data_IF_725097622044
#
_entry.id   IF_725097622044
#
_cell.length_a   1.000
_cell.length_b   1.000
_cell.length_c   1.000
_cell.angle_alpha   90.00
_cell.angle_beta   90.00
_cell.angle_gamma   90.00
#
_symmetry.space_group_name_H-M   'P 1'
#
loop_
_entity.id
_entity.type
_entity.pdbx_description
1 polymer ?
#
# COMPACT_ATOMS: atom_id res chain seq x y z
N UNK A 1 -6.98 4.82 -2.24
CA UNK A 1 -6.81 4.70 -3.15
C UNK A 1 -5.43 3.98 -2.51
N UNK A 2 -4.57 3.14 -4.04
CA UNK A 2 -3.70 2.38 -3.97
C UNK A 2 -3.52 2.60 -5.44
N UNK A 3 -1.92 2.42 -6.02
CA UNK A 3 -1.27 3.15 -7.46
C UNK A 3 -0.25 2.04 -7.25
N UNK A 4 0.32 2.33 -8.78
CA UNK A 4 1.60 1.74 -8.80
C UNK A 4 2.23 2.77 -8.34
N UNK A 5 3.90 2.21 -8.13
CA UNK A 5 4.78 3.14 -7.79
C UNK A 5 5.83 3.00 -9.29
N UNK A 6 6.86 4.02 -9.55
CA UNK A 6 7.29 4.08 -10.74
C UNK A 6 8.91 3.63 -10.26
N UNK A 7 9.17 2.27 -10.81
CA UNK A 7 10.28 1.25 -10.83
C UNK A 7 11.86 2.13 -10.71
N UNK A 8 11.91 3.21 -11.32
CA UNK A 8 13.18 3.91 -10.66
C UNK A 8 13.57 4.35 -9.57
N UNK A 9 12.89 5.12 -8.55
CA UNK A 9 12.53 5.56 -7.74
C UNK A 9 12.99 4.85 -6.42
N UNK A 10 12.84 3.35 -7.06
CA UNK A 10 12.58 2.16 -5.49
C UNK A 10 13.17 0.75 -5.95
N UNK A 11 14.61 1.27 -7.21
CA UNK A 11 15.45 -0.24 -7.71
C UNK A 11 15.52 -1.15 -6.94
N UNK A 12 16.27 -0.75 -5.46
CA UNK A 12 17.21 -1.99 -4.53
C UNK A 12 15.80 -1.58 -3.25
N UNK A 13 14.83 -1.41 -3.16
CA UNK A 13 13.95 -0.91 -2.09
C UNK A 13 13.64 -2.63 -1.41
N UNK A 14 12.80 -3.40 -2.52
CA UNK A 14 11.81 -5.06 -2.47
C UNK A 14 13.39 -5.50 -2.28
N UNK A 15 14.46 -5.72 -2.29
CA UNK A 15 15.78 -6.21 -2.10
C UNK A 15 15.99 -5.73 -0.74
N UNK A 16 16.14 -4.56 -0.06
CA UNK A 16 16.09 -4.43 0.53
C UNK A 16 14.96 -4.96 1.85
N UNK A 17 13.85 -5.10 1.76
CA UNK A 17 12.74 -5.59 2.65
C UNK A 17 12.93 -6.63 2.79
N UNK A 18 13.07 -7.60 1.65
CA UNK A 18 13.37 -8.93 1.66
C UNK A 18 14.51 -9.81 2.65
N UNK A 19 15.61 -8.49 2.47
CA UNK A 19 16.90 -8.52 2.94
C UNK A 19 16.81 -8.65 4.74
N UNK A 20 15.99 -7.29 4.75
CA UNK A 20 15.26 -7.32 6.06
C UNK A 20 14.40 -8.71 6.87
N UNK A 21 13.46 -8.99 6.14
CA UNK A 21 12.74 -10.09 6.85
C UNK A 21 13.25 -11.29 6.43
N UNK A 22 14.08 -11.78 6.20
CA UNK A 22 14.65 -13.28 6.09
C UNK A 22 16.03 -12.81 7.14
N UNK A 23 16.36 -11.56 8.42
CA UNK A 23 17.12 -11.52 9.07
C UNK A 23 16.01 -12.17 10.26
N UNK A 24 14.87 -10.88 10.11
CA UNK A 24 13.72 -10.82 11.15
C UNK A 24 13.13 -11.91 11.72
N UNK A 25 12.31 -11.88 10.30
CA UNK A 25 11.31 -13.66 10.77
C UNK A 25 11.51 -14.45 10.05
N UNK A 26 11.87 -15.96 11.18
CA UNK A 26 12.24 -17.10 10.64
C UNK A 26 11.27 -18.05 10.52
N UNK A 27 9.92 -17.32 10.56
CA UNK A 27 8.36 -18.24 10.66
C UNK A 27 8.49 -18.50 8.79
N UNK A 28 7.79 -19.82 8.63
CA UNK A 28 7.13 -20.33 7.31
C UNK A 28 6.33 -19.39 6.64
N UNK A 29 5.74 -18.57 7.04
CA UNK A 29 5.06 -17.13 6.03
C UNK A 29 5.89 -15.88 6.73
N UNK A 30 6.97 -15.32 6.27
CA UNK A 30 7.51 -14.44 6.85
C UNK A 30 6.83 -12.90 6.05
N UNK A 31 6.26 -12.99 5.18
CA UNK A 31 5.58 -11.76 4.70
C UNK A 31 4.11 -11.31 4.85
N UNK A 32 3.57 -12.40 5.77
CA UNK A 32 1.78 -12.27 6.21
C UNK A 32 0.74 -12.53 4.92
N UNK A 33 -0.42 -11.90 5.29
CA UNK A 33 -1.93 -12.11 4.68
C UNK A 33 -1.43 -11.42 3.40
N UNK A 34 -1.24 -10.53 3.27
CA UNK A 34 -1.15 -9.09 2.42
C UNK A 34 0.07 -9.06 1.16
N UNK A 35 0.46 -10.40 1.34
CA UNK A 35 1.79 -10.61 0.26
C UNK A 35 1.16 -10.63 -1.20
N UNK A 36 0.01 -10.63 -1.41
CA UNK A 36 -0.14 -11.10 -2.68
C UNK A 36 -0.56 -9.70 -3.09
N UNK A 37 -1.02 -8.61 -2.21
CA UNK A 37 -1.36 -7.55 -2.56
C UNK A 37 0.00 -6.47 -3.65
N UNK A 38 1.10 -6.81 -3.04
CA UNK A 38 2.45 -6.68 -3.87
C UNK A 38 3.59 -7.39 -4.66
N UNK A 39 2.77 -8.71 -4.35
CA UNK A 39 3.81 -9.73 -5.65
C UNK A 39 2.97 -10.29 -6.42
N UNK A 40 3.36 -10.61 -7.54
CA UNK A 40 2.48 -11.43 -8.52
C UNK A 40 3.31 -12.54 -8.86
N UNK A 41 4.54 -13.55 -8.36
CA UNK A 41 4.54 -15.04 -8.87
C UNK A 41 4.58 -15.98 -7.49
N UNK A 42 3.73 -15.38 -6.48
CA UNK A 42 3.65 -16.17 -5.25
C UNK A 42 5.04 -17.26 -4.54
N UNK A 43 6.28 -16.35 -4.94
CA UNK A 43 7.60 -16.44 -4.35
C UNK A 43 8.06 -15.46 -3.76
N UNK A 44 7.58 -14.52 -4.00
CA UNK A 44 7.87 -12.51 -3.31
C UNK A 44 9.31 -12.41 -4.28
N UNK A 45 9.22 -13.34 -5.16
CA UNK A 45 10.41 -12.98 -6.05
C UNK A 45 10.77 -11.70 -6.54
N UNK A 46 9.31 -11.19 -7.32
CA UNK A 46 9.22 -9.58 -7.70
C UNK A 46 8.29 -9.28 -7.26
N UNK A 47 8.34 -7.76 -6.94
CA UNK A 47 7.68 -6.58 -6.27
C UNK A 47 6.87 -5.91 -7.57
N UNK A 48 5.48 -5.81 -7.54
CA UNK A 48 4.62 -5.96 -8.82
C UNK A 48 4.22 -3.97 -8.83
N UNK A 49 5.22 -3.36 -7.77
CA UNK A 49 4.71 -1.98 -7.38
C UNK A 49 3.77 -1.41 -7.13
N UNK A 50 2.14 -2.44 -6.45
CA UNK A 50 1.51 -1.81 -5.96
C UNK A 50 1.89 -1.01 -4.54
N UNK A 51 1.43 0.06 -4.23
CA UNK A 51 1.08 0.54 -3.01
C UNK A 51 0.12 1.34 -2.55
N UNK A 52 -0.22 2.02 -1.18
CA UNK A 52 -1.38 2.65 -0.85
C UNK A 52 -0.79 3.94 -1.16
N UNK A 53 -1.49 4.75 -1.13
CA UNK A 53 -1.25 6.04 -1.77
C UNK A 53 -0.97 6.62 -0.42
N UNK A 54 0.19 7.28 0.42
CA UNK A 54 0.00 7.86 1.53
C UNK A 54 -0.77 9.32 1.65
N UNK A 55 -0.57 9.98 0.58
CA UNK A 55 -1.41 11.60 0.35
C UNK A 55 -3.01 11.33 1.06
N UNK A 56 -3.15 10.00 1.34
CA UNK A 56 -4.46 9.87 2.38
C UNK A 56 -4.62 8.78 3.06
N UNK A 57 -4.41 8.68 4.21
CA UNK A 57 -4.52 7.95 5.64
C UNK A 57 -5.34 7.98 6.53
N UNK A 58 -5.66 7.14 6.99
CA UNK A 58 -6.44 7.30 8.05
C UNK A 58 -6.07 5.82 8.87
N UNK A 59 -4.93 6.27 10.04
CA UNK A 59 -3.84 4.68 10.72
C UNK A 59 -3.97 5.08 11.86
N UNK A 60 -4.04 4.02 12.51
CA UNK A 60 -3.56 3.92 14.24
C UNK A 60 -2.24 3.90 14.16
N UNK A 61 -1.85 4.94 15.31
CA UNK A 61 -0.26 5.57 15.16
C UNK A 61 0.52 4.25 15.75
N UNK A 62 0.05 3.65 16.96
CA UNK A 62 0.43 2.33 17.27
C UNK A 62 1.06 1.76 16.46
N UNK A 63 0.93 1.19 15.13
CA UNK A 63 1.61 0.45 14.26
C UNK A 63 3.12 1.30 14.07
N UNK A 64 3.36 2.24 13.56
CA UNK A 64 4.42 3.45 13.78
C UNK A 64 5.37 3.28 15.20
N UNK A 65 5.03 3.64 16.54
CA UNK A 65 5.13 3.12 17.52
C UNK A 65 5.45 1.87 17.62
N UNK A 66 5.98 1.12 16.82
CA UNK A 66 6.59 -0.41 17.10
C UNK A 66 7.58 -0.39 16.79
N UNK A 67 8.37 -0.83 18.24
CA UNK A 67 10.04 -1.65 18.04
C UNK A 67 10.00 -2.41 16.96
N UNK A 68 9.45 -3.25 15.87
CA UNK A 68 9.91 -3.84 14.49
C UNK A 68 9.19 -3.25 13.84
N UNK A 69 8.17 -2.00 13.66
CA UNK A 69 8.64 -1.07 12.76
C UNK A 69 9.74 0.15 12.59
N UNK A 70 10.12 0.12 13.53
CA UNK A 70 11.02 1.61 14.17
C UNK A 70 12.60 0.60 13.48
N UNK A 71 12.66 -0.60 14.36
CA UNK A 71 13.64 -1.60 13.68
C UNK A 71 13.92 -1.81 12.21
N UNK A 72 12.51 -1.99 11.37
CA UNK A 72 12.54 -1.86 9.91
C UNK A 72 13.19 -0.71 9.21
N UNK A 73 12.45 0.57 9.75
CA UNK A 73 12.77 2.25 9.06
C UNK A 73 14.05 2.42 9.34
N UNK A 74 14.68 1.83 10.74
CA UNK A 74 16.13 2.32 10.99
C UNK A 74 16.96 1.67 10.19
N UNK A 75 16.81 0.05 9.62
CA UNK A 75 17.26 -0.90 8.73
C UNK A 75 17.28 0.02 7.24
N UNK A 76 16.21 0.19 6.64
CA UNK A 76 15.75 1.32 5.63
C UNK A 76 16.64 2.27 5.33
N UNK A 77 16.33 3.28 6.69
CA UNK A 77 17.55 4.33 6.35
C UNK A 77 18.63 4.24 6.75
N UNK A 78 19.42 3.13 7.08
CA UNK A 78 20.93 2.87 6.73
C UNK A 78 21.30 2.28 6.00
N UNK A 79 20.77 2.28 4.63
CA UNK A 79 21.07 1.60 3.33
C UNK A 79 20.95 3.21 2.81
N UNK A 80 20.81 4.42 3.00
CA UNK A 80 20.46 5.12 2.39
C UNK A 80 19.54 5.50 1.04
N UNK A 81 18.85 4.62 0.96
CA UNK A 81 18.08 4.23 -0.19
C UNK A 81 16.90 5.86 -0.48
N UNK A 82 16.59 6.62 0.85
CA UNK A 82 15.47 7.86 0.66
C UNK A 82 16.44 8.95 -0.12
N UNK A 83 17.81 8.87 0.10
CA UNK A 83 18.88 9.69 -0.36
C UNK A 83 19.55 9.47 -2.36
N UNK A 84 19.60 7.98 -1.98
CA UNK A 84 20.71 7.90 -3.26
C UNK A 84 19.64 7.38 -4.33
N UNK A 85 18.02 6.97 -3.66
CA UNK A 85 17.13 6.74 -4.77
C UNK A 85 15.62 7.52 -4.71
N UNK A 86 14.65 7.42 -4.84
CA UNK A 86 13.79 8.02 -4.04
C UNK A 86 12.34 7.22 -3.87
N UNK A 87 12.78 6.68 -2.61
CA UNK A 87 11.83 6.43 -2.13
C UNK A 87 10.99 7.09 -1.22
N UNK A 88 9.70 6.88 -1.63
CA UNK A 88 8.47 7.57 -1.18
C UNK A 88 8.17 6.75 0.27
N UNK A 89 7.92 7.75 1.26
CA UNK A 89 6.81 6.90 2.53
C UNK A 89 5.61 5.57 2.01
N UNK A 90 4.81 6.52 0.98
CA UNK A 90 3.81 5.55 0.40
C UNK A 90 4.11 4.23 0.46
N UNK A 91 5.34 3.79 -1.03
CA UNK A 91 5.61 1.91 -1.00
C UNK A 91 6.54 1.82 0.36
N UNK A 92 7.27 2.51 1.03
CA UNK A 92 7.72 2.31 2.53
C UNK A 92 6.52 1.99 3.79
N UNK A 93 5.29 2.63 3.83
CA UNK A 93 4.43 2.36 5.04
C UNK A 93 3.67 1.48 4.25
N UNK A 94 3.12 0.83 3.04
CA UNK A 94 2.67 -0.23 2.67
C UNK A 94 3.45 -1.49 2.39
N UNK A 95 4.44 -1.50 2.35
CA UNK A 95 5.27 -2.62 2.60
C UNK A 95 5.42 -3.42 4.23
N UNK A 96 5.45 -1.67 5.04
CA UNK A 96 5.36 -2.57 6.49
C UNK A 96 3.74 -2.74 6.83
N UNK A 97 2.71 -2.61 6.40
CA UNK A 97 1.73 -2.33 6.77
C UNK A 97 1.50 -4.32 5.88
N UNK A 98 1.78 -4.24 4.91
CA UNK A 98 1.92 -5.91 4.53
C UNK A 98 2.59 -7.18 5.31
N UNK A 99 3.32 -6.51 6.14
CA UNK A 99 4.38 -7.73 6.51
C UNK A 99 3.41 -7.59 8.53
N UNK A 100 3.33 -6.56 9.06
CA UNK A 100 2.28 -6.70 9.97
C UNK A 100 0.94 -6.19 10.27
N UNK A 101 0.27 -6.53 9.17
CA UNK A 101 -1.18 -6.04 9.58
C UNK A 101 -1.98 -7.47 8.67
N UNK A 102 -3.49 -7.80 9.45
CA UNK A 102 -4.43 -9.19 8.67
C UNK A 102 -5.39 -8.28 7.44
N UNK A 103 -5.76 -9.12 6.87
CA UNK A 103 -6.87 -8.58 6.09
C UNK A 103 -7.59 -7.72 7.10
N UNK A 104 -8.36 -7.96 8.07
CA UNK A 104 -9.21 -7.66 9.16
C UNK A 104 -8.27 -5.94 9.79
N UNK A 105 -6.96 -5.87 9.91
CA UNK A 105 -6.65 -4.94 10.44
C UNK A 105 -6.84 -3.57 9.19
N UNK A 106 -7.42 -3.87 7.96
CA UNK A 106 -6.99 -3.10 6.75
C UNK A 106 -8.82 -2.49 6.31
N UNK A 107 -8.97 -1.34 6.18
CA UNK A 107 -10.05 -0.63 5.92
C UNK A 107 -10.09 0.50 4.42
N UNK A 108 -10.86 -0.10 3.68
CA UNK A 108 -10.45 0.76 2.48
C UNK A 108 -12.07 1.61 2.18
N UNK A 109 -12.04 2.78 2.74
CA UNK A 109 -13.10 4.06 2.49
C UNK A 109 -13.48 4.33 1.04
N UNK A 110 -14.13 3.26 0.54
CA UNK A 110 -14.97 3.43 -1.03
C UNK A 110 -16.36 3.92 -0.62
N UNK A 111 -16.54 5.05 0.22
CA UNK A 111 -17.58 6.01 0.31
C UNK A 111 -17.39 7.09 0.86
N UNK A 112 -15.58 7.29 0.45
CA UNK A 112 -15.08 8.80 0.76
C UNK A 112 -14.49 9.69 -0.41
N UNK A 113 -15.26 10.58 -0.52
CA UNK A 113 -14.98 11.35 -2.09
C UNK A 113 -13.50 11.99 -1.78
N UNK A 114 -12.29 11.83 -1.98
CA UNK A 114 -11.48 12.16 -2.26
C UNK A 114 -10.28 12.63 -3.77
N UNK A 115 -9.92 13.63 -3.60
CA UNK A 115 -9.02 14.16 -4.84
C UNK A 115 -7.31 14.78 -3.97
N UNK A 116 -6.84 14.52 -5.16
CA UNK A 116 -5.59 14.90 -4.81
C UNK A 116 -4.52 14.80 -5.88
N UNK A 117 -4.16 16.10 -6.79
CA UNK A 117 -4.14 16.21 -8.46
C UNK A 117 -3.20 15.06 -8.57
N UNK A 118 -2.77 14.27 -10.27
CA UNK A 118 -3.96 14.53 -10.76
C UNK A 118 -5.31 12.97 -10.33
N UNK A 119 -5.47 12.79 -9.46
CA UNK A 119 -6.64 11.55 -8.92
C UNK A 119 -7.40 11.89 -8.34
N UNK A 120 -8.49 11.45 -8.89
CA UNK A 120 -9.72 11.29 -7.84
C UNK A 120 -10.70 9.98 -7.69
N UNK A 121 -11.09 9.75 -6.48
CA UNK A 121 -11.62 8.92 -5.60
C UNK A 121 -13.14 9.50 -5.78
N UNK A 122 -13.96 8.37 -6.21
CA UNK A 122 -15.38 9.04 -6.27
C UNK A 122 -16.47 7.70 -5.54
N UNK A 123 -17.56 7.54 -4.79
CA UNK A 123 -18.30 6.60 -4.31
C UNK A 123 -19.36 6.05 -5.33
N UNK A 124 -18.86 5.08 -5.73
CA UNK A 124 -19.61 4.35 -7.41
C UNK A 124 -21.19 4.68 -6.57
N UNK A 125 -21.82 3.70 -5.85
CA UNK A 125 -23.40 3.82 -5.83
C UNK A 125 -23.51 5.05 -5.73
N UNK A 126 -24.81 5.31 -6.07
CA UNK A 126 -25.86 6.33 -6.53
C UNK A 126 -26.28 7.02 -5.28
N UNK A 127 -26.82 6.27 -4.05
CA UNK A 127 -27.74 6.63 -2.75
C UNK A 127 -26.38 6.69 -2.22
N UNK A 128 -24.97 6.35 -2.06
CA UNK A 128 -23.77 7.28 -1.32
C UNK A 128 -23.52 8.64 -1.71
N UNK A 129 -23.37 9.08 -2.98
CA UNK A 129 -23.19 10.15 -3.66
C UNK A 129 -24.37 11.45 -3.73
N UNK A 130 -25.68 10.64 -3.41
CA UNK A 130 -26.49 11.65 -3.16
C UNK A 130 -26.79 11.62 -1.88
N UNK A 131 -26.98 10.72 -0.72
CA UNK A 131 -26.43 10.98 0.38
C UNK A 131 -25.70 12.48 1.40
N UNK A 132 -24.30 11.53 0.82
CA UNK A 132 -22.82 12.70 1.16
C UNK A 132 -22.34 13.76 0.41
N UNK A 133 -24.05 14.21 -0.49
CA UNK A 133 -23.73 15.80 -1.65
C UNK A 133 -22.54 15.33 -2.22
N UNK A 134 -21.86 14.28 -2.85
CA UNK A 134 -20.67 14.43 -3.58
C UNK A 134 -20.60 15.10 -5.02
N UNK A 135 -19.63 15.82 -4.89
CA UNK A 135 -19.33 16.76 -6.17
C UNK A 135 -18.81 16.06 -7.53
N UNK A 136 -18.31 14.94 -7.25
CA UNK A 136 -17.22 14.49 -8.07
C UNK A 136 -18.31 13.66 -9.35
N UNK A 137 -17.25 13.56 -10.40
CA UNK A 137 -17.83 12.51 -11.40
C UNK A 137 -17.66 11.02 -11.36
N UNK A 138 -18.50 10.08 -10.92
CA UNK A 138 -17.68 8.63 -10.95
C UNK A 138 -17.03 7.97 -12.09
N UNK A 139 -17.63 8.14 -13.53
CA UNK A 139 -16.54 8.03 -14.31
C UNK A 139 -14.90 8.26 -14.53
N UNK A 140 -15.12 9.21 -13.81
CA UNK A 140 -13.18 9.97 -13.91
C UNK A 140 -12.98 8.70 -12.04
N UNK A 141 -12.88 8.25 -11.60
CA UNK A 141 -12.25 7.43 -10.80
C UNK A 141 -11.39 6.58 -10.45
N UNK A 142 -10.38 7.00 -10.07
CA UNK A 142 -9.38 6.47 -10.42
C UNK A 142 -9.02 5.07 -10.21
N UNK A 143 -9.87 4.06 -10.03
CA UNK A 143 -10.28 2.60 -9.49
C UNK A 143 -10.20 1.97 -10.99
N UNK A 144 -10.65 2.74 -12.16
CA UNK A 144 -10.93 2.52 -12.90
C UNK A 144 -9.51 2.98 -14.21
N UNK A 145 -8.32 3.30 -13.61
CA UNK A 145 -7.33 3.29 -14.10
C UNK A 145 -6.08 2.09 -14.32
N UNK A 146 -5.54 2.32 -15.17
CA UNK A 146 -4.38 1.23 -15.33
C UNK A 146 -3.46 1.47 -14.91
N UNK A 147 -3.37 2.12 -13.90
CA UNK A 147 -2.10 2.64 -12.76
C UNK A 147 -2.62 2.21 -11.70
N UNK A 148 -4.27 1.97 -11.78
CA UNK A 148 -4.30 1.73 -9.74
C UNK A 148 -4.47 -0.24 -9.81
N UNK A 149 -3.98 -0.47 -8.50
CA UNK A 149 -4.13 -1.04 -7.53
C UNK A 149 -5.18 -1.36 -6.61
N UNK A 150 -5.94 -0.10 -7.04
CA UNK A 150 -7.67 -0.72 -5.60
C UNK A 150 -8.21 -2.03 -6.33
N UNK A 151 -8.14 -2.34 -7.20
CA UNK A 151 -8.71 -3.78 -7.44
C UNK A 151 -8.26 -4.97 -6.82
N UNK A 152 -6.38 -4.38 -7.12
CA UNK A 152 -6.08 -5.63 -6.39
C UNK A 152 -6.13 -6.40 -4.66
N UNK A 153 -5.92 -5.16 -4.13
CA UNK A 153 -6.40 -5.17 -2.49
C UNK A 153 -7.83 -5.13 -2.42
N UNK A 154 -8.50 -4.91 -3.11
CA UNK A 154 -10.11 -5.45 -2.94
C UNK A 154 -10.92 -6.65 -3.35
N UNK A 155 -10.04 -7.49 -4.30
CA UNK A 155 -9.72 -8.80 -4.85
C UNK A 155 -9.43 -9.62 -2.93
N UNK A 156 -8.01 -9.12 -2.94
CA UNK A 156 -7.64 -9.91 -1.67
C UNK A 156 -8.71 -9.30 -0.47
N UNK A 157 -9.21 -8.86 0.01
CA UNK A 157 -9.65 -8.39 1.20
C UNK A 157 -11.07 -9.41 0.80
N UNK A 158 -11.49 -9.47 -0.39
CA UNK A 158 -12.75 -10.32 -0.41
C UNK A 158 -12.84 -11.62 -0.52
N UNK A 159 -11.60 -11.99 -0.54
CA UNK A 159 -10.95 -14.00 -1.05
C UNK A 159 -11.17 -14.17 0.46
N UNK A 160 -11.85 -15.53 0.85
CA UNK A 160 -12.04 -16.04 1.93
C UNK A 160 -11.00 -16.89 2.23
#
# INVERSE_FOLDING_TARGET
MSMFEYKKTIPSLWGHFKSFISRYNQTETPYGELIDFVQNDNAAKTYNLCHFWSNFEIADLSIFNNPEYEAFFKYLDSTGGFFYERWGDAPVHSLAILWFLSKRDLWWFGDIGYYHAPYLQCPQPLQTRLENRCSCDPDEDFLFSFISCTPHILNLLNSH
#
